data_IF_282391644247
#
_entry.id   IF_282391644247
#
_cell.length_a   1.000
_cell.length_b   1.000
_cell.length_c   1.000
_cell.angle_alpha   90.00
_cell.angle_beta   90.00
_cell.angle_gamma   90.00
#
_symmetry.space_group_name_H-M   'P 1'
#
loop_
_entity.id
_entity.type
_entity.pdbx_description
1 polymer ?
#
# COMPACT_ATOMS: atom_id res chain seq x y z
N UNK A 1 15.34 -0.75 36.91
CA UNK A 1 15.56 -0.77 35.27
C UNK A 1 14.31 -0.05 34.32
N UNK A 2 14.27 0.66 34.09
CA UNK A 2 13.17 1.70 33.07
C UNK A 2 13.07 0.58 31.61
N UNK A 3 12.02 0.19 31.51
CA UNK A 3 11.60 -0.50 30.67
C UNK A 3 11.62 0.38 29.29
N UNK A 4 12.67 -0.41 28.60
CA UNK A 4 13.13 0.61 27.41
C UNK A 4 12.00 0.72 26.39
N UNK A 5 11.72 2.12 26.33
CA UNK A 5 10.39 2.57 25.58
C UNK A 5 10.08 2.23 24.35
N UNK A 6 9.27 1.35 23.67
CA UNK A 6 8.42 0.99 22.87
C UNK A 6 8.89 1.59 21.39
N UNK A 7 9.64 2.14 20.30
CA UNK A 7 9.83 3.27 19.71
C UNK A 7 9.08 2.16 18.39
N UNK A 8 7.67 2.97 17.92
CA UNK A 8 7.21 2.61 16.94
C UNK A 8 7.98 2.83 15.44
N UNK A 9 8.06 2.24 14.54
CA UNK A 9 8.75 2.75 13.33
C UNK A 9 8.74 1.19 12.37
N UNK A 10 9.06 1.49 11.74
CA UNK A 10 9.32 0.36 9.77
C UNK A 10 10.50 -0.23 10.41
N UNK A 11 10.82 -1.87 9.77
CA UNK A 11 11.37 -1.92 9.20
C UNK A 11 11.38 -2.84 7.67
N UNK A 12 12.41 -2.13 6.80
CA UNK A 12 12.19 -1.79 5.53
C UNK A 12 13.91 -2.73 4.94
N UNK A 13 12.91 -3.05 3.65
CA UNK A 13 14.07 -4.33 2.70
C UNK A 13 14.13 -3.17 1.53
N UNK A 14 15.86 -3.04 0.87
CA UNK A 14 16.10 -2.15 -0.27
C UNK A 14 16.54 -3.20 -0.95
N UNK A 15 16.24 -3.30 -2.22
CA UNK A 15 17.30 -3.65 -2.93
C UNK A 15 17.88 -2.72 -4.44
N UNK A 16 18.71 -3.10 -4.85
CA UNK A 16 19.59 -1.86 -6.01
C UNK A 16 20.24 -2.95 -6.92
N UNK A 17 19.49 -2.54 -8.76
CA UNK A 17 20.30 -3.78 -9.73
C UNK A 17 21.89 -3.49 -9.15
N UNK A 18 22.16 -2.25 -8.81
CA UNK A 18 24.38 -2.13 -8.80
C UNK A 18 24.61 -2.79 -7.34
N UNK A 19 23.80 -3.57 -6.97
CA UNK A 19 24.22 -4.22 -5.38
C UNK A 19 23.64 -5.20 -5.59
N UNK A 20 24.15 -6.49 -5.31
CA UNK A 20 23.71 -7.89 -5.31
C UNK A 20 23.25 -8.17 -3.81
N UNK A 21 24.17 -7.90 -2.68
CA UNK A 21 23.29 -7.62 -1.15
C UNK A 21 22.27 -6.75 -1.16
N UNK A 22 21.19 -7.29 0.06
CA UNK A 22 20.19 -6.92 0.46
C UNK A 22 20.17 -5.85 1.40
N UNK A 23 19.57 -4.70 1.64
CA UNK A 23 20.06 -3.67 2.67
C UNK A 23 18.38 -4.22 3.88
N UNK A 24 18.57 -4.50 4.70
CA UNK A 24 17.69 -4.78 5.83
C UNK A 24 17.66 -3.42 6.61
N UNK A 25 16.85 -2.37 7.05
CA UNK A 25 17.27 -1.74 7.87
C UNK A 25 15.71 -0.98 8.59
N UNK A 26 16.09 0.20 9.72
CA UNK A 26 14.52 0.41 10.32
C UNK A 26 14.42 2.21 10.06
N UNK A 27 13.68 2.46 10.31
CA UNK A 27 13.16 3.82 10.58
C UNK A 27 11.90 4.48 11.64
N UNK A 28 11.71 5.73 12.13
CA UNK A 28 10.81 5.85 13.06
C UNK A 28 10.24 6.80 11.54
N UNK A 29 11.31 7.51 10.89
CA UNK A 29 10.16 8.60 9.86
C UNK A 29 9.64 7.47 8.78
N UNK A 30 8.62 8.07 7.68
CA UNK A 30 8.15 7.45 6.85
C UNK A 30 9.38 6.55 5.80
N UNK A 31 8.86 5.26 5.19
CA UNK A 31 10.19 4.68 4.40
C UNK A 31 10.95 5.87 3.19
N UNK A 32 9.64 6.04 2.62
CA UNK A 32 10.16 6.82 1.36
C UNK A 32 10.97 8.02 1.68
N UNK A 33 10.44 8.39 3.11
CA UNK A 33 12.09 9.82 3.26
C UNK A 33 13.25 9.24 3.49
N UNK A 34 13.36 8.19 4.15
CA UNK A 34 14.04 7.28 4.47
C UNK A 34 15.40 6.50 3.43
N UNK A 35 13.93 6.27 2.27
CA UNK A 35 14.84 5.90 0.91
C UNK A 35 15.59 7.04 0.32
N UNK A 36 14.81 8.24 -0.22
CA UNK A 36 15.71 9.60 -0.10
C UNK A 36 16.99 10.09 0.56
N UNK A 37 17.19 9.61 1.68
CA UNK A 37 18.05 10.02 2.64
C UNK A 37 18.87 8.83 1.92
N UNK A 38 18.92 7.39 2.18
CA UNK A 38 20.07 6.52 1.77
C UNK A 38 20.13 6.85 0.12
N UNK A 39 19.69 7.15 -0.50
CA UNK A 39 20.09 7.64 -1.80
C UNK A 39 20.89 8.26 -1.80
N UNK A 40 20.72 9.43 -1.14
CA UNK A 40 22.07 10.75 -1.10
C UNK A 40 23.41 10.40 -0.34
N UNK A 41 23.41 9.39 0.25
CA UNK A 41 24.06 9.11 1.80
C UNK A 41 25.49 8.32 1.07
N UNK A 42 26.80 8.34 1.30
CA UNK A 42 27.60 7.34 1.44
C UNK A 42 27.66 6.24 2.56
N UNK A 43 27.49 5.26 2.43
CA UNK A 43 28.16 4.37 1.14
C UNK A 43 27.23 3.96 0.20
N UNK A 44 25.93 4.19 0.55
CA UNK A 44 24.38 3.61 -0.32
C UNK A 44 24.19 4.50 -1.48
N UNK A 45 25.06 5.41 -1.54
CA UNK A 45 24.74 5.89 -2.64
C UNK A 45 25.24 5.61 -3.95
N UNK A 46 26.56 5.03 -3.62
CA UNK A 46 27.90 4.46 -4.67
C UNK A 46 27.17 3.50 -5.06
N UNK A 47 26.13 2.51 -4.15
CA UNK A 47 25.50 1.52 -4.80
C UNK A 47 23.63 1.73 -5.17
N UNK A 48 23.55 2.52 -5.39
CA UNK A 48 22.27 3.02 -5.53
C UNK A 48 21.74 2.89 -6.99
N UNK A 49 20.92 3.05 -7.72
CA UNK A 49 19.46 3.54 -6.60
C UNK A 49 19.04 2.46 -5.72
N UNK A 50 18.33 2.72 -4.92
CA UNK A 50 18.17 1.69 -3.84
C UNK A 50 16.18 2.04 -4.40
N UNK A 51 15.87 1.12 -4.20
CA UNK A 51 14.00 0.98 -4.30
C UNK A 51 14.18 -0.28 -2.78
N UNK A 52 12.64 0.37 -2.46
CA UNK A 52 12.01 -0.17 -1.47
C UNK A 52 11.01 -1.63 -2.28
N UNK A 53 11.05 -2.57 -1.67
CA UNK A 53 10.96 -4.04 -1.83
C UNK A 53 9.98 -4.47 -1.00
N UNK A 54 9.94 -4.63 0.11
CA UNK A 54 8.92 -4.88 1.12
C UNK A 54 9.11 -4.25 2.68
N UNK A 55 8.08 -3.50 3.23
CA UNK A 55 8.28 -2.62 4.56
C UNK A 55 7.03 -3.48 5.61
N UNK A 56 7.13 -3.67 6.66
CA UNK A 56 6.70 -3.58 7.96
C UNK A 56 6.35 -2.87 9.06
N UNK A 57 5.29 -2.19 9.25
CA UNK A 57 5.69 -1.48 10.65
C UNK A 57 5.22 -1.77 11.99
N UNK A 58 5.91 -1.56 12.72
CA UNK A 58 5.96 -2.88 14.25
C UNK A 58 6.00 -1.78 14.98
N UNK A 59 5.13 -2.36 16.55
CA UNK A 59 5.34 -1.55 17.99
C UNK A 59 6.80 -1.18 18.54
N UNK A 60 7.99 -2.17 18.37
CA UNK A 60 9.28 -1.90 18.67
C UNK A 60 10.07 -2.14 17.27
N UNK A 61 10.45 -1.03 16.97
CA UNK A 61 11.13 -1.17 15.32
C UNK A 61 12.73 -1.68 15.96
N UNK A 62 13.05 -1.52 17.23
CA UNK A 62 14.72 -1.89 17.42
C UNK A 62 14.44 -3.33 17.78
N UNK A 63 13.70 -3.74 18.75
CA UNK A 63 13.68 -5.16 19.07
C UNK A 63 13.20 -6.23 17.80
N UNK A 64 12.53 -5.76 16.78
CA UNK A 64 12.49 -6.84 15.78
C UNK A 64 13.55 -6.52 14.47
N UNK A 65 14.44 -5.04 14.60
CA UNK A 65 15.42 -5.08 13.74
C UNK A 65 16.58 -5.98 14.58
N UNK A 66 16.92 -5.38 15.62
CA UNK A 66 18.03 -6.38 16.42
C UNK A 66 17.74 -7.67 16.37
N UNK A 67 16.41 -8.62 16.38
CA UNK A 67 16.40 -9.94 16.16
C UNK A 67 16.55 -10.49 14.51
N UNK A 68 16.25 -9.32 13.44
CA UNK A 68 16.46 -9.77 12.20
C UNK A 68 17.77 -9.87 11.91
N UNK A 69 18.03 -8.82 12.43
CA UNK A 69 20.12 -8.88 12.04
C UNK A 69 20.77 -10.08 13.21
N UNK A 70 20.07 -10.29 14.31
CA UNK A 70 21.03 -11.32 14.59
C UNK A 70 20.82 -12.51 14.30
N UNK A 71 19.81 -13.20 13.72
CA UNK A 71 19.12 -14.41 13.14
C UNK A 71 20.26 -14.49 11.12
N UNK A 72 20.83 -13.18 11.04
CA UNK A 72 21.22 -13.65 9.90
C UNK A 72 22.89 -13.10 9.54
N UNK A 73 23.66 -12.45 11.30
CA UNK A 73 24.55 -11.96 11.21
C UNK A 73 25.62 -12.79 10.71
N UNK A 74 25.82 -13.69 10.65
CA UNK A 74 26.79 -14.62 9.77
C UNK A 74 26.68 -14.36 7.87
N UNK A 75 25.70 -13.84 7.68
CA UNK A 75 25.23 -13.15 6.28
C UNK A 75 25.87 -11.97 6.05
N UNK A 76 26.15 -11.05 6.94
CA UNK A 76 26.62 -9.46 6.87
C UNK A 76 27.48 -9.69 5.36
N UNK A 77 27.50 -8.70 5.33
CA UNK A 77 28.24 -8.35 3.68
C UNK A 77 29.84 -7.05 4.35
N UNK A 78 30.81 -8.13 4.29
CA UNK A 78 31.85 -7.31 5.26
C UNK A 78 33.02 -6.33 3.83
N UNK A 79 32.48 -6.44 2.91
CA UNK A 79 33.11 -5.69 1.71
C UNK A 79 32.92 -4.36 1.40
N UNK A 80 31.91 -4.03 1.78
CA UNK A 80 31.56 -2.93 1.81
C UNK A 80 31.65 -2.25 3.16
N UNK A 81 32.76 -1.28 2.73
CA UNK A 81 33.27 -0.47 4.24
C UNK A 81 32.16 0.49 4.59
N UNK A 82 32.09 1.00 5.49
CA UNK A 82 30.97 2.21 6.54
C UNK A 82 29.76 1.57 6.74
N UNK A 83 29.11 0.23 6.50
CA UNK A 83 27.64 -0.35 6.73
C UNK A 83 27.16 -1.56 7.33
N UNK A 84 26.69 -1.00 7.77
CA UNK A 84 26.47 -2.38 8.97
C UNK A 84 25.16 -3.00 8.54
N UNK A 85 24.17 -2.75 7.37
CA UNK A 85 23.14 -3.14 7.25
C UNK A 85 22.91 -4.52 5.73
N UNK A 86 23.98 -4.67 5.15
CA UNK A 86 23.75 -5.06 3.65
C UNK A 86 24.26 -6.70 4.21
N UNK A 87 23.15 -7.61 3.39
CA UNK A 87 23.27 -8.94 4.01
C UNK A 87 23.43 -9.69 2.60
N UNK A 88 23.95 -10.47 2.63
CA UNK A 88 24.80 -11.44 1.57
C UNK A 88 23.77 -12.41 1.19
N UNK A 89 21.88 -12.87 1.40
CA UNK A 89 20.85 -13.50 1.16
C UNK A 89 20.03 -12.98 -0.30
N UNK A 90 19.02 -13.68 -0.72
CA UNK A 90 18.50 -13.93 -1.69
C UNK A 90 17.30 -12.85 -1.15
N UNK A 91 16.60 -12.26 -1.95
CA UNK A 91 15.47 -11.25 -2.10
C UNK A 91 14.28 -12.11 -1.22
N UNK A 92 13.91 -13.26 -1.72
CA UNK A 92 12.98 -14.14 -1.00
C UNK A 92 13.26 -14.13 0.34
N UNK A 93 14.26 -14.70 0.76
CA UNK A 93 14.56 -14.81 1.96
C UNK A 93 14.77 -13.95 3.02
N UNK A 94 15.15 -12.55 2.38
CA UNK A 94 15.29 -11.44 2.99
C UNK A 94 13.48 -11.13 3.35
N UNK A 95 12.74 -11.14 2.27
CA UNK A 95 11.26 -11.15 1.85
C UNK A 95 10.35 -12.21 3.21
N UNK A 96 11.07 -13.26 3.63
CA UNK A 96 10.46 -14.29 4.37
C UNK A 96 10.94 -13.85 5.98
N UNK A 97 12.06 -13.03 5.99
CA UNK A 97 12.26 -13.48 7.65
C UNK A 97 11.54 -11.70 7.99
N UNK A 98 11.07 -10.83 7.28
CA UNK A 98 10.63 -9.98 7.16
C UNK A 98 8.82 -9.76 7.66
N UNK A 99 8.95 -11.26 7.41
CA UNK A 99 7.39 -11.43 7.66
C UNK A 99 7.05 -12.45 9.06
N UNK A 100 8.39 -13.03 9.36
CA UNK A 100 8.22 -14.04 10.22
C UNK A 100 8.75 -14.13 11.30
N UNK A 101 9.80 -12.89 11.72
CA UNK A 101 10.43 -12.22 12.57
C UNK A 101 9.69 -11.75 13.59
N UNK A 102 8.83 -10.18 12.86
CA UNK A 102 7.98 -10.03 13.65
C UNK A 102 6.21 -10.50 14.09
N UNK A 103 6.45 -10.91 14.96
CA UNK A 103 4.61 -11.56 15.68
C UNK A 103 3.60 -10.69 15.65
N UNK A 104 2.59 -11.08 15.19
CA UNK A 104 1.36 -10.54 14.87
C UNK A 104 1.01 -9.47 16.09
N UNK A 105 1.25 -9.97 17.45
CA UNK A 105 1.41 -8.42 18.20
C UNK A 105 1.92 -7.62 18.27
N UNK A 106 3.38 -7.89 17.62
CA UNK A 106 4.70 -6.16 17.10
C UNK A 106 4.03 -5.50 16.03
N UNK A 107 2.91 -6.00 15.31
CA UNK A 107 2.98 -5.60 13.85
C UNK A 107 1.60 -4.32 13.89
N UNK A 108 2.26 -3.13 14.14
CA UNK A 108 1.14 -1.66 14.03
C UNK A 108 -0.21 -2.22 13.63
N UNK A 109 -1.17 -1.58 14.66
CA UNK A 109 -2.56 -1.88 14.27
C UNK A 109 -3.07 -3.82 13.48
N UNK A 110 -2.67 -4.62 14.08
CA UNK A 110 -2.91 -5.56 13.38
C UNK A 110 -4.69 -6.38 13.40
N UNK A 111 -5.41 -5.45 14.67
CA UNK A 111 -6.35 -5.98 14.26
C UNK A 111 -7.58 -5.42 13.25
N UNK A 112 -6.97 -3.88 12.83
CA UNK A 112 -7.41 -3.48 11.69
C UNK A 112 -6.91 -4.55 10.35
N UNK A 113 -6.15 -4.76 10.59
CA UNK A 113 -5.20 -5.72 9.13
C UNK A 113 -5.92 -6.94 9.21
N UNK A 114 -6.07 -7.54 10.30
CA UNK A 114 -7.11 -8.50 10.56
C UNK A 114 -8.17 -8.93 10.21
N UNK A 115 -9.00 -7.77 10.53
CA UNK A 115 -10.44 -7.70 10.34
C UNK A 115 -10.50 -7.77 8.35
N UNK A 116 -9.79 -6.78 7.79
CA UNK A 116 -9.81 -6.57 6.53
C UNK A 116 -9.52 -7.32 5.77
N UNK A 117 -8.17 -8.71 6.33
CA UNK A 117 -7.73 -10.07 5.45
C UNK A 117 -8.73 -10.90 6.02
N UNK A 118 -9.72 -10.89 6.72
CA UNK A 118 -10.66 -12.07 7.15
C UNK A 118 -11.89 -11.64 6.14
N UNK A 119 -12.07 -10.53 5.67
CA UNK A 119 -12.93 -10.58 4.88
C UNK A 119 -12.67 -10.56 3.17
N UNK A 120 -13.33 -11.62 2.47
CA UNK A 120 -12.94 -11.93 1.37
C UNK A 120 -12.93 -11.41 0.51
N UNK A 121 -14.21 -10.58 0.22
CA UNK A 121 -14.64 -9.58 -0.47
C UNK A 121 -13.95 -8.14 -0.49
N UNK A 122 -13.46 -7.69 0.72
CA UNK A 122 -12.91 -6.68 0.77
C UNK A 122 -11.33 -6.85 0.40
N UNK A 123 -11.10 -7.76 0.50
CA UNK A 123 -9.48 -8.40 0.16
C UNK A 123 -9.73 -8.24 -1.59
N UNK A 124 -10.97 -9.55 -2.41
CA UNK A 124 -10.37 -9.32 -3.29
C UNK A 124 -10.62 -8.01 -4.05
N UNK A 125 -11.52 -6.88 -3.37
CA UNK A 125 -11.53 -5.65 -4.54
C UNK A 125 -10.19 -4.56 -3.99
N UNK A 126 -9.68 -4.94 -3.05
CA UNK A 126 -8.21 -3.97 -2.75
C UNK A 126 -7.55 -4.71 -3.50
N UNK A 127 -7.54 -5.60 -3.78
CA UNK A 127 -6.22 -6.35 -4.56
C UNK A 127 -6.27 -6.21 -5.76
N UNK A 128 -7.81 -6.54 -6.68
CA UNK A 128 -8.21 -5.83 -7.79
C UNK A 128 -7.88 -4.82 -8.34
N UNK A 129 -8.03 -3.66 -7.34
CA UNK A 129 -7.95 -1.92 -7.88
C UNK A 129 -6.31 -2.11 -7.43
N UNK A 130 -5.19 -2.53 -6.42
CA UNK A 130 -3.99 -2.96 -6.43
C UNK A 130 -3.34 -2.93 -7.74
N UNK A 131 -3.86 -4.43 -8.41
CA UNK A 131 -3.28 -4.55 -9.40
C UNK A 131 -3.37 -3.56 -10.84
N UNK A 132 -5.03 -3.67 -10.95
CA UNK A 132 -5.47 -2.98 -12.29
C UNK A 132 -4.85 -0.99 -12.35
N UNK A 133 -4.64 -0.53 -11.23
CA UNK A 133 -3.96 0.75 -11.27
C UNK A 133 -2.44 0.39 -11.27
N UNK A 134 -1.85 -0.59 -11.13
CA UNK A 134 -0.29 -0.95 -10.88
C UNK A 134 0.25 0.04 -9.64
N UNK A 135 0.00 -0.05 -8.75
CA UNK A 135 0.15 0.95 -7.25
C UNK A 135 1.16 -0.11 -7.03
N UNK A 136 1.68 -1.12 -7.34
CA UNK A 136 3.16 -2.45 -6.94
C UNK A 136 4.58 -1.08 -7.55
N UNK A 137 4.20 -0.70 -8.63
CA UNK A 137 5.11 0.35 -8.69
C UNK A 137 5.17 1.45 -8.60
N UNK A 138 4.49 1.86 -7.36
CA UNK A 138 4.51 2.90 -6.58
C UNK A 138 5.20 3.16 -4.92
N UNK A 139 5.88 1.86 -5.15
CA UNK A 139 5.98 1.29 -3.49
C UNK A 139 6.76 2.35 -2.47
N UNK A 140 7.82 3.45 -3.53
CA UNK A 140 8.34 4.34 -3.24
C UNK A 140 8.22 5.81 -2.71
N UNK A 141 6.68 5.77 -3.40
CA UNK A 141 5.82 7.15 -3.30
C UNK A 141 4.80 6.69 -2.05
N UNK A 142 4.91 5.81 -1.62
CA UNK A 142 3.73 5.47 -0.20
C UNK A 142 3.65 6.94 0.69
N UNK A 143 2.58 7.02 1.19
CA UNK A 143 2.90 8.90 2.01
C UNK A 143 1.96 9.84 1.09
N UNK A 144 2.96 9.58 -0.73
CA UNK A 144 1.72 10.77 -1.38
C UNK A 144 0.60 9.95 -1.79
N UNK A 145 0.07 9.01 -1.55
CA UNK A 145 -0.80 7.95 -1.72
C UNK A 145 -0.74 7.03 -0.82
N UNK A 146 -2.17 6.78 0.07
CA UNK A 146 -2.56 6.38 1.20
C UNK A 146 -3.54 5.95 1.27
N UNK A 147 -3.62 4.61 1.65
CA UNK A 147 -4.76 3.30 1.90
C UNK A 147 -5.01 3.40 3.45
N UNK A 148 -6.18 4.16 3.63
CA UNK A 148 -6.92 3.74 5.22
C UNK A 148 -7.83 3.14 5.35
N UNK A 149 -7.74 1.87 6.55
CA UNK A 149 -8.44 0.95 6.49
C UNK A 149 -9.80 1.65 7.53
N UNK A 150 -11.25 1.31 7.38
CA UNK A 150 -11.78 1.73 8.11
C UNK A 150 -12.07 2.54 8.95
N UNK A 151 -11.77 3.41 7.87
CA UNK A 151 -11.76 5.40 8.34
C UNK A 151 -13.64 5.57 9.06
N UNK A 152 -13.58 6.26 10.29
CA UNK A 152 -14.49 6.69 11.01
C UNK A 152 -15.36 7.63 10.56
N UNK A 153 -15.59 7.70 9.16
CA UNK A 153 -16.52 9.22 8.16
C UNK A 153 -17.98 8.81 8.74
N UNK A 154 -18.67 9.70 8.39
CA UNK A 154 -20.03 9.88 8.41
C UNK A 154 -20.63 8.95 7.08
N UNK A 155 -21.03 7.56 8.12
CA UNK A 155 -21.42 6.44 7.03
C UNK A 155 -20.74 5.42 7.29
N UNK A 156 -19.36 5.41 7.96
CA UNK A 156 -18.29 4.47 7.90
C UNK A 156 -17.22 4.22 6.58
N UNK A 157 -16.77 3.68 6.33
CA UNK A 157 -15.95 3.27 5.00
C UNK A 157 -15.17 1.87 5.26
N UNK A 158 -15.34 1.01 4.61
CA UNK A 158 -14.49 -0.04 4.43
C UNK A 158 -12.76 0.36 3.93
N UNK A 159 -12.83 1.11 3.31
CA UNK A 159 -11.30 1.62 3.12
C UNK A 159 -11.47 3.05 2.16
N UNK A 160 -10.30 4.28 2.37
CA UNK A 160 -10.24 4.79 1.02
C UNK A 160 -8.63 4.96 1.04
N UNK A 161 -8.74 5.06 -0.44
CA UNK A 161 -7.77 5.33 -1.16
C UNK A 161 -7.19 7.10 -1.89
N UNK A 162 -6.23 7.43 -1.23
CA UNK A 162 -6.13 8.82 -2.20
C UNK A 162 -4.83 9.16 -2.62
N UNK A 163 -4.59 9.60 -3.24
CA UNK A 163 -3.34 10.50 -4.12
C UNK A 163 -3.53 11.56 -3.58
N UNK A 164 -2.36 12.38 -3.31
CA UNK A 164 -1.98 13.83 -2.51
C UNK A 164 -3.54 13.79 -1.83
N UNK A 165 -4.31 15.31 -2.10
CA UNK A 165 -5.05 15.55 -1.32
C UNK A 165 -7.00 15.28 -2.14
N UNK A 166 -6.26 14.22 -2.92
CA UNK A 166 -7.86 13.62 -3.75
C UNK A 166 -8.33 12.44 -2.79
N UNK A 167 -9.23 11.92 -2.14
CA UNK A 167 -9.77 10.69 -2.46
C UNK A 167 -10.32 10.17 -3.54
N UNK A 168 -9.10 9.03 -4.24
CA UNK A 168 -9.49 8.65 -5.81
C UNK A 168 -10.32 7.07 -5.74
N UNK A 169 -10.51 6.60 -4.42
CA UNK A 169 -11.49 5.44 -4.39
C UNK A 169 -11.98 5.41 -2.94
N UNK A 170 -13.60 4.97 -2.37
CA UNK A 170 -13.34 4.75 -1.16
C UNK A 170 -15.07 3.47 -1.39
N UNK A 171 -14.90 2.86 -0.79
CA UNK A 171 -16.16 1.87 -0.39
C UNK A 171 -16.98 2.18 1.17
N UNK A 172 -17.93 3.03 0.86
CA UNK A 172 -18.92 2.94 2.35
C UNK A 172 -19.22 1.82 2.92
N UNK A 173 -19.23 1.60 4.68
CA UNK A 173 -20.25 0.35 5.00
C UNK A 173 -21.37 0.09 4.51
N UNK A 174 -22.07 -0.55 5.03
CA UNK A 174 -24.03 -1.01 4.57
C UNK A 174 -24.26 -0.29 5.57
N UNK A 175 -25.40 0.15 5.56
CA UNK A 175 -26.27 0.71 6.52
C UNK A 175 -26.71 -0.73 7.22
N UNK A 176 -27.32 -0.66 8.39
CA UNK A 176 -27.91 -1.88 8.76
C UNK A 176 -29.12 -2.69 8.24
N UNK A 177 -28.75 -4.27 7.70
CA UNK A 177 -29.65 -4.62 6.87
C UNK A 177 -29.64 -4.54 5.86
N UNK A 178 -28.87 -3.62 5.10
CA UNK A 178 -28.54 -3.45 3.60
C UNK A 178 -27.13 -4.31 3.57
N UNK A 179 -26.67 -4.53 2.24
CA UNK A 179 -25.96 -5.80 1.43
C UNK A 179 -24.52 -4.42 0.87
N UNK A 180 -25.53 -3.97 -0.11
CA UNK A 180 -25.20 -2.83 -0.87
C UNK A 180 -24.97 -1.39 -0.08
N UNK A 181 -23.69 -1.02 -1.06
CA UNK A 181 -23.14 0.52 -0.10
C UNK A 181 -23.23 1.35 -1.01
N UNK A 182 -22.57 2.67 -1.12
CA UNK A 182 -21.42 3.26 -2.25
C UNK A 182 -20.21 2.91 -2.57
N UNK A 183 -20.08 3.16 -3.63
CA UNK A 183 -18.59 3.01 -4.18
C UNK A 183 -18.36 4.11 -4.86
N UNK A 184 -17.12 4.21 -4.87
CA UNK A 184 -16.53 5.26 -5.64
C UNK A 184 -14.91 5.15 -6.21
N UNK A 185 -14.82 5.60 -7.38
CA UNK A 185 -13.45 5.59 -7.75
C UNK A 185 -13.89 6.82 -8.64
N UNK A 186 -12.49 7.39 -8.67
CA UNK A 186 -11.65 8.83 -9.15
C UNK A 186 -11.40 8.32 -10.45
N UNK A 187 -11.76 8.79 -11.63
CA UNK A 187 -10.89 8.48 -13.13
C UNK A 187 -11.01 9.52 -14.08
N UNK A 188 -10.19 9.09 -15.39
CA UNK A 188 -9.84 9.88 -16.53
C UNK A 188 -11.11 10.02 -17.12
N UNK A 189 -11.92 11.27 -17.98
CA UNK A 189 -12.70 11.53 -18.63
C UNK A 189 -12.96 10.55 -19.66
N UNK A 190 -12.13 9.91 -20.29
CA UNK A 190 -12.01 8.34 -21.31
C UNK A 190 -13.06 7.57 -20.79
N UNK A 191 -13.60 7.38 -19.48
CA UNK A 191 -14.38 6.62 -19.39
C UNK A 191 -15.70 7.13 -19.59
N UNK A 192 -16.13 8.20 -20.33
CA UNK A 192 -17.34 8.34 -21.35
C UNK A 192 -17.30 8.00 -22.40
N UNK A 193 -16.41 8.02 -23.13
CA UNK A 193 -16.37 6.69 -24.12
C UNK A 193 -16.77 5.53 -24.72
N UNK A 194 -16.86 4.80 -23.10
CA UNK A 194 -17.52 3.57 -22.94
C UNK A 194 -19.36 3.69 -22.42
N UNK A 195 -20.14 3.72 -23.45
CA UNK A 195 -21.62 4.24 -22.65
C UNK A 195 -22.07 2.98 -22.12
N UNK A 196 -21.88 1.68 -22.14
CA UNK A 196 -21.92 0.43 -21.06
C UNK A 196 -21.48 0.25 -20.25
N UNK A 197 -20.36 1.29 -19.38
CA UNK A 197 -20.33 1.62 -18.35
C UNK A 197 -20.87 2.72 -17.60
N UNK A 198 -21.34 3.67 -18.30
CA UNK A 198 -22.69 4.76 -17.98
C UNK A 198 -24.28 3.80 -17.59
N UNK A 199 -24.24 2.80 -18.54
CA UNK A 199 -25.75 2.31 -18.28
C UNK A 199 -25.29 1.20 -17.20
N UNK A 200 -24.21 0.16 -17.01
CA UNK A 200 -24.14 -0.45 -15.76
C UNK A 200 -24.02 0.11 -14.77
N UNK A 201 -23.12 1.39 -14.21
CA UNK A 201 -23.36 2.74 -13.36
C UNK A 201 -24.92 2.95 -12.53
N UNK A 202 -25.96 3.44 -14.01
CA UNK A 202 -26.50 4.28 -13.80
C UNK A 202 -27.81 3.14 -13.38
N UNK A 203 -27.93 1.84 -13.68
CA UNK A 203 -28.65 0.55 -13.10
C UNK A 203 -28.17 -0.07 -11.62
N UNK A 204 -27.11 0.81 -11.29
CA UNK A 204 -27.00 0.45 -9.88
C UNK A 204 -26.98 1.63 -8.85
N UNK A 205 -27.86 2.51 -9.56
CA UNK A 205 -28.47 3.87 -8.72
C UNK A 205 -27.40 4.68 -8.73
N UNK A 206 -26.67 4.51 -9.97
CA UNK A 206 -25.52 5.37 -10.12
C UNK A 206 -25.33 6.54 -11.08
N UNK A 207 -24.19 7.35 -10.82
CA UNK A 207 -23.70 8.13 -11.78
C UNK A 207 -22.14 7.78 -12.23
N UNK A 208 -22.04 8.72 -13.54
CA UNK A 208 -20.56 9.33 -13.99
C UNK A 208 -20.53 10.69 -14.23
N UNK A 209 -20.09 11.65 -13.20
CA UNK A 209 -20.61 12.73 -12.72
C UNK A 209 -18.98 13.50 -12.46
N UNK A 210 -18.96 14.85 -12.16
CA UNK A 210 -18.26 15.66 -11.97
C UNK A 210 -18.08 15.73 -11.06
N UNK A 211 -16.17 15.86 -10.69
CA UNK A 211 -15.77 15.73 -9.11
C UNK A 211 -15.90 16.99 -8.76
N UNK A 212 -16.41 17.05 -7.13
CA UNK A 212 -16.67 18.07 -5.91
C UNK A 212 -15.58 18.43 -5.60
N UNK A 213 -14.18 18.15 -6.31
CA UNK A 213 -12.86 18.65 -5.76
C UNK A 213 -12.21 19.99 -6.51
N UNK A 214 -12.53 21.43 -5.70
CA UNK A 214 -11.95 22.23 -6.62
C UNK A 214 -10.53 21.70 -6.79
N UNK A 215 -9.99 21.50 -6.08
CA UNK A 215 -8.24 21.30 -6.88
C UNK A 215 -8.23 19.77 -7.45
N UNK A 216 -9.45 18.89 -8.65
CA UNK A 216 -9.26 18.11 -9.39
C UNK A 216 -8.25 18.56 -10.30
N UNK A 217 -7.57 17.44 -11.08
CA UNK A 217 -6.88 17.58 -12.04
C UNK A 217 -7.71 17.48 -13.10
N UNK A 218 -6.97 18.32 -14.39
CA UNK A 218 -7.68 17.95 -15.88
C UNK A 218 -8.01 16.77 -16.62
N UNK A 219 -9.11 16.83 -16.62
CA UNK A 219 -10.11 15.82 -17.34
C UNK A 219 -10.88 14.27 -16.23
N UNK A 220 -10.79 15.27 -14.77
CA UNK A 220 -11.48 14.27 -13.57
C UNK A 220 -12.65 14.09 -13.91
N UNK A 221 -13.23 12.87 -13.85
CA UNK A 221 -14.74 12.31 -13.61
C UNK A 221 -14.81 11.04 -12.38
N UNK A 222 -15.71 11.02 -11.98
CA UNK A 222 -16.07 10.10 -10.95
C UNK A 222 -17.13 9.14 -11.26
N UNK A 223 -16.51 7.93 -11.18
CA UNK A 223 -17.85 6.61 -11.22
C UNK A 223 -18.26 6.71 -9.36
N UNK A 224 -19.61 6.64 -9.01
CA UNK A 224 -20.23 6.26 -7.96
C UNK A 224 -21.68 5.37 -8.60
N UNK A 225 -21.65 4.85 -7.49
CA UNK A 225 -22.84 3.36 -7.41
C UNK A 225 -23.14 2.82 -6.28
N UNK A 226 -24.29 2.29 -6.06
CA UNK A 226 -24.41 1.61 -4.99
C UNK A 226 -24.22 -0.03 -5.38
N UNK A 227 -23.67 -0.93 -4.44
CA UNK A 227 -23.56 -1.77 -4.88
C UNK A 227 -22.54 -2.81 -3.74
N UNK A 228 -22.24 -4.02 -4.20
CA UNK A 228 -21.51 -5.07 -3.35
C UNK A 228 -19.89 -4.46 -3.58
N UNK A 229 -19.15 -5.26 -2.82
CA UNK A 229 -17.41 -5.00 -3.01
C UNK A 229 -17.51 -6.50 -4.24
N UNK A 230 -18.09 -7.24 -4.73
CA UNK A 230 -18.09 -8.10 -5.57
C UNK A 230 -18.71 -7.10 -6.91
N UNK A 231 -19.31 -6.17 -6.99
CA UNK A 231 -19.84 -5.22 -8.19
C UNK A 231 -18.69 -4.44 -8.23
N UNK A 232 -18.13 -4.06 -6.96
CA UNK A 232 -17.02 -3.05 -7.38
C UNK A 232 -16.17 -4.01 -8.28
N UNK A 233 -15.38 -4.87 -8.07
CA UNK A 233 -14.48 -6.03 -8.49
C UNK A 233 -15.30 -6.13 -9.88
N UNK A 234 -16.33 -6.13 -10.38
CA UNK A 234 -17.22 -6.68 -11.57
C UNK A 234 -16.38 -5.35 -12.50
N UNK A 235 -17.39 -4.04 -12.15
CA UNK A 235 -16.72 -2.64 -12.51
C UNK A 235 -15.75 -2.46 -13.24
N UNK A 236 -14.38 -3.24 -12.31
CA UNK A 236 -12.88 -3.10 -13.28
C UNK A 236 -12.76 -3.60 -14.29
N UNK A 237 -13.82 -5.28 -14.71
CA UNK A 237 -13.53 -5.50 -15.87
C UNK A 237 -14.28 -4.96 -16.72
N UNK A 238 -14.72 -4.23 -17.10
CA UNK A 238 -15.73 -3.38 -17.85
C UNK A 238 -14.67 -2.58 -19.18
N UNK A 239 -15.52 -2.77 -19.90
CA UNK A 239 -14.30 -2.29 -21.09
C UNK A 239 -13.85 -0.37 -20.72
N UNK A 240 -13.01 -0.23 -20.81
CA UNK A 240 -13.01 1.55 -20.93
C UNK A 240 -12.26 2.10 -19.08
N UNK A 241 -12.55 1.09 -18.18
CA UNK A 241 -12.30 1.31 -16.82
C UNK A 241 -10.92 1.01 -16.30
N UNK A 242 -10.31 0.39 -16.67
CA UNK A 242 -8.82 0.00 -15.98
C UNK A 242 -7.50 1.33 -17.09
N UNK A 243 -8.41 1.73 -17.93
CA UNK A 243 -7.27 2.39 -18.91
C UNK A 243 -7.52 3.85 -18.24
N UNK A 244 -8.99 4.12 -17.60
CA UNK A 244 -9.41 5.36 -17.26
C UNK A 244 -8.61 5.80 -15.79
N UNK A 245 -8.73 4.47 -15.28
CA UNK A 245 -8.29 4.46 -13.91
C UNK A 245 -6.43 5.16 -13.70
N UNK A 246 -6.22 4.06 -14.38
CA UNK A 246 -5.02 4.17 -15.26
C UNK A 246 -4.09 5.90 -15.19
N UNK A 247 -5.13 6.37 -16.13
CA UNK A 247 -4.47 7.36 -16.81
C UNK A 247 -4.65 8.66 -15.93
N UNK A 248 -5.35 8.62 -14.97
CA UNK A 248 -5.91 9.55 -13.94
C UNK A 248 -4.88 9.38 -12.60
N UNK A 249 -4.27 8.18 -12.22
CA UNK A 249 -4.00 7.69 -11.02
C UNK A 249 -2.78 7.72 -11.42
N UNK A 250 -1.89 7.44 -12.45
CA UNK A 250 -0.73 7.22 -12.59
C UNK A 250 -0.14 8.69 -12.91
N UNK A 251 -0.98 9.50 -13.72
CA UNK A 251 -0.41 11.22 -13.46
C UNK A 251 -0.21 11.66 -12.21
N UNK A 252 -2.00 11.62 -11.61
CA UNK A 252 -1.44 12.00 -9.89
C UNK A 252 -0.86 11.21 -8.88
N UNK A 253 -0.15 9.83 -9.38
CA UNK A 253 1.42 9.70 -8.24
C UNK A 253 2.58 10.20 -9.19
N UNK A 254 2.66 10.55 -10.61
CA UNK A 254 3.81 10.94 -11.40
C UNK A 254 3.95 12.60 -10.88
N UNK A 255 2.78 13.51 -10.62
CA UNK A 255 3.23 15.02 -9.87
C UNK A 255 3.53 14.90 -8.63
N UNK A 256 2.88 14.00 -7.96
CA UNK A 256 2.91 13.97 -6.51
C UNK A 256 4.60 13.59 -6.10
N UNK A 257 5.31 12.70 -6.77
CA UNK A 257 6.96 12.59 -6.99
C UNK A 257 7.53 13.41 -7.44
N UNK A 258 7.24 13.98 -8.21
CA UNK A 258 7.80 15.38 -9.25
C UNK A 258 7.85 16.34 -8.36
N UNK A 259 6.62 16.48 -7.43
CA UNK A 259 6.58 17.42 -6.31
C UNK A 259 7.20 17.66 -5.23
N UNK A 260 7.75 16.15 -4.78
CA UNK A 260 8.49 15.48 -3.55
C UNK A 260 7.19 15.84 -2.28
N UNK A 261 6.07 15.74 -2.57
CA UNK A 261 4.72 16.14 -1.72
C UNK A 261 4.51 14.43 -1.26
N UNK A 262 3.39 15.07 -0.12
CA UNK A 262 3.01 13.73 0.99
C UNK A 262 1.46 14.03 0.36
N UNK A 263 0.78 13.37 0.71
CA UNK A 263 -0.47 13.42 1.48
C UNK A 263 -0.81 13.68 2.44
N UNK A 264 -1.73 14.75 2.69
CA UNK A 264 -1.98 15.58 3.20
C UNK A 264 -2.60 13.89 4.83
N UNK A 265 -2.88 12.66 4.10
CA UNK A 265 -3.43 11.50 4.76
C UNK A 265 -2.59 11.09 4.92
N UNK A 266 -0.89 11.23 4.84
CA UNK A 266 -0.06 10.02 5.03
C UNK A 266 0.38 9.23 6.38
N UNK A 267 -0.59 9.94 7.67
CA UNK A 267 -0.04 9.60 9.28
C UNK A 267 -1.46 8.41 9.42
N UNK A 268 -2.27 8.69 8.31
CA UNK A 268 -4.04 7.31 8.29
C UNK A 268 -3.37 6.38 7.91
N UNK A 269 -2.08 6.05 6.88
CA UNK A 269 -1.27 4.90 5.47
C UNK A 269 -1.38 3.33 6.52
N UNK A 270 -1.86 2.83 5.82
CA UNK A 270 -2.00 1.45 6.55
C UNK A 270 -0.37 0.49 5.88
N UNK A 271 0.29 0.64 5.64
CA UNK A 271 1.72 -0.01 5.60
C UNK A 271 1.79 -1.20 5.36
N UNK A 272 1.04 -2.20 6.59
CA UNK A 272 1.13 -3.53 6.82
C UNK A 272 0.05 -4.04 5.97
N UNK A 273 -1.30 -2.90 5.41
CA UNK A 273 -2.07 -3.66 4.14
C UNK A 273 -1.49 -3.79 3.11
N UNK A 274 -0.87 -2.75 2.54
CA UNK A 274 -0.19 -2.66 1.76
C UNK A 274 1.16 -3.48 1.42
N UNK A 275 1.48 -3.81 2.16
CA UNK A 275 2.72 -4.78 2.27
C UNK A 275 1.84 -6.26 1.76
N UNK A 276 1.06 -6.33 2.23
CA UNK A 276 0.27 -7.61 2.36
C UNK A 276 -0.75 -7.69 0.69
N UNK A 277 -0.96 -6.41 0.75
CA UNK A 277 -1.33 -6.44 -0.99
C UNK A 277 -0.02 -6.68 -1.98
N UNK A 278 1.15 -6.05 -2.05
CA UNK A 278 2.25 -6.41 -3.03
C UNK A 278 2.22 -7.95 -2.53
N UNK A 279 1.92 -8.46 -1.33
CA UNK A 279 2.83 -10.18 -1.77
C UNK A 279 2.06 -11.10 -2.39
N UNK A 280 0.57 -10.84 -2.34
CA UNK A 280 -0.51 -11.23 -3.10
C UNK A 280 -0.33 -10.58 -4.91
N UNK A 281 -0.18 -9.57 -5.00
CA UNK A 281 0.57 -9.14 -6.52
C UNK A 281 1.40 -9.95 -7.03
N UNK A 282 2.24 -10.06 -5.83
CA UNK A 282 4.07 -10.98 -6.27
C UNK A 282 3.41 -12.61 -6.56
N UNK A 283 2.16 -12.48 -6.45
CA UNK A 283 2.00 -14.24 -6.66
C UNK A 283 2.41 -15.42 -5.36
N UNK A 284 3.08 -14.73 -4.67
CA UNK A 284 3.08 -15.12 -3.25
C UNK A 284 1.93 -15.44 -1.92
N UNK A 285 1.01 -16.38 -2.59
CA UNK A 285 -0.14 -16.65 -2.17
C UNK A 285 0.07 -17.65 -0.85
N UNK A 286 -0.70 -17.26 0.06
CA UNK A 286 -0.52 -17.45 1.61
C UNK A 286 -1.99 -18.08 1.29
N UNK A 287 -2.46 -19.06 1.13
CA UNK A 287 -3.87 -19.32 1.82
C UNK A 287 -4.36 -18.70 3.23
N UNK A 288 -5.55 -18.03 3.69
CA UNK A 288 -6.00 -17.12 5.07
C UNK A 288 -5.75 -18.44 6.15
N UNK A 289 -5.10 -18.53 5.57
CA UNK A 289 -5.16 -20.08 7.15
C UNK A 289 -3.35 -20.15 7.92
N UNK A 290 -2.78 -20.29 6.91
CA UNK A 290 -1.31 -20.36 7.47
C UNK A 290 -0.58 -19.29 8.52
N UNK A 291 -1.43 -18.45 9.14
CA UNK A 291 -0.85 -17.81 9.92
C UNK A 291 -1.39 -17.88 11.32
N UNK A 292 -2.51 -19.27 11.35
CA UNK A 292 -3.08 -19.82 12.33
C UNK A 292 -3.01 -21.04 12.81
N UNK A 293 -1.48 -21.93 12.72
CA UNK A 293 -1.56 -23.21 12.76
C UNK A 293 0.33 -23.03 13.11
N UNK A 294 0.93 -22.18 14.15
CA UNK A 294 2.00 -22.73 14.75
C UNK A 294 1.84 -22.28 16.14
N UNK A 295 1.80 -23.00 16.79
CA UNK A 295 1.33 -22.56 18.65
C UNK A 295 0.14 -22.02 19.26
#
# INVERSE_FOLDING_TARGET
MALAQKRRGYIYILSSPNCPSIKIGKTENLPPHRLRQINAQSPYREHGPWRIVDVVQVEDVTAVETRIHRSISSRRNTKIAGQKELFDIALADARHLLRTVPRSEELYAYPKLERCFFNVQLVEYLSAIYQTVGLSNFLDDQGAWVLSLFTSTAGGRYFTLSIGPHEVAYSSTPKRGATDHWNFLMVDRLILDFPEVGAWVRARGGGIEEPWYETKRDRATVIRFRGTLTEGRELLTLPGVRRSLIAYWTEGLLEMREAGKDSPYKNSHQWNAVAELQRRADGLDVGVVSLMASD
#
